data_IF_186081233203
#
_entry.id   IF_186081233203
#
_cell.length_a   1.000
_cell.length_b   1.000
_cell.length_c   1.000
_cell.angle_alpha   90.00
_cell.angle_beta   90.00
_cell.angle_gamma   90.00
#
_symmetry.space_group_name_H-M   'P 1'
#
loop_
_entity.id
_entity.type
_entity.pdbx_description
1 polymer ?
#
# COMPACT_ATOMS: atom_id res chain seq x y z
N UNK A 1 -4.57 5.87 31.45
CA UNK A 1 -3.72 6.65 31.18
C UNK A 1 -3.76 8.26 31.15
N UNK A 2 -2.57 8.95 31.25
CA UNK A 2 -2.98 10.45 30.66
C UNK A 2 -4.02 10.84 29.87
N UNK A 3 -4.48 11.66 29.63
CA UNK A 3 -5.31 12.05 28.54
C UNK A 3 -4.05 12.98 27.37
N UNK A 4 -3.19 13.04 27.80
CA UNK A 4 -1.95 13.77 26.71
C UNK A 4 -1.43 12.64 26.29
N UNK A 5 -1.32 11.39 26.60
CA UNK A 5 -0.30 10.13 25.94
C UNK A 5 -1.60 9.73 24.97
N UNK A 6 -3.22 9.68 25.37
CA UNK A 6 -4.12 9.22 24.29
C UNK A 6 -4.18 10.32 22.94
N UNK A 7 -4.08 11.72 23.55
CA UNK A 7 -4.41 12.56 21.98
C UNK A 7 -3.09 12.07 21.62
N UNK A 8 -1.63 12.56 22.03
CA UNK A 8 -0.61 11.96 21.51
C UNK A 8 -0.57 10.58 20.70
N UNK A 9 -1.12 9.63 21.47
CA UNK A 9 -1.42 8.04 19.90
C UNK A 9 -2.41 8.22 18.98
N UNK A 10 -3.68 9.47 19.15
CA UNK A 10 -4.47 9.53 18.33
C UNK A 10 -3.66 10.49 16.59
N UNK A 11 -3.21 11.72 17.38
CA UNK A 11 -2.23 11.90 16.55
C UNK A 11 -1.06 11.41 15.81
N UNK A 12 -0.34 10.38 16.40
CA UNK A 12 0.47 9.54 16.08
C UNK A 12 -0.02 8.92 14.77
N UNK A 13 -1.10 7.80 15.19
CA UNK A 13 -1.95 7.41 14.08
C UNK A 13 -2.63 8.19 13.08
N UNK A 14 -3.02 9.20 12.90
CA UNK A 14 -3.61 10.05 11.87
C UNK A 14 -1.89 10.97 11.23
N UNK A 15 -1.12 10.86 11.67
CA UNK A 15 -0.12 10.96 11.22
C UNK A 15 0.64 10.34 10.28
N UNK A 16 0.45 8.91 10.86
CA UNK A 16 0.83 7.36 10.09
C UNK A 16 0.11 7.53 8.81
N UNK A 17 -0.92 7.57 8.75
CA UNK A 17 -2.26 7.22 8.19
C UNK A 17 -2.19 8.09 7.04
N UNK A 18 -1.77 9.26 7.42
CA UNK A 18 -1.65 10.49 6.05
C UNK A 18 -0.44 10.28 4.86
N UNK A 19 0.76 9.72 6.09
CA UNK A 19 1.76 9.57 5.06
C UNK A 19 1.75 7.75 4.74
N UNK A 20 1.04 7.17 4.97
CA UNK A 20 0.66 5.75 4.32
C UNK A 20 -0.24 5.94 3.07
N UNK A 21 -1.28 6.86 3.42
CA UNK A 21 -1.92 7.35 2.08
C UNK A 21 -1.12 8.20 0.73
N UNK A 22 0.22 8.95 1.42
CA UNK A 22 0.63 9.67 0.28
C UNK A 22 1.78 8.70 -0.39
N UNK A 23 2.06 7.29 0.36
CA UNK A 23 2.88 6.41 -0.06
C UNK A 23 2.48 5.34 -1.36
N UNK A 24 0.37 5.24 -0.74
CA UNK A 24 -0.19 4.32 -1.46
C UNK A 24 -0.80 4.78 -2.97
N UNK A 25 -0.38 6.02 -2.98
CA UNK A 25 -0.63 7.35 -4.21
C UNK A 25 0.90 6.98 -4.74
N UNK A 26 2.10 6.86 -4.42
CA UNK A 26 2.84 7.05 -5.23
C UNK A 26 3.18 5.59 -6.16
N UNK A 27 2.71 4.24 -4.85
CA UNK A 27 2.78 2.90 -5.29
C UNK A 27 1.52 2.52 -6.47
N UNK A 28 0.76 3.33 -6.60
CA UNK A 28 -0.35 3.46 -7.37
C UNK A 28 -0.12 3.94 -8.82
N UNK A 29 0.16 5.05 -8.63
CA UNK A 29 1.25 5.54 -10.26
C UNK A 29 2.56 5.20 -10.85
N UNK A 30 3.62 4.62 -9.72
CA UNK A 30 4.31 3.28 -10.59
C UNK A 30 3.66 1.95 -11.14
N UNK A 31 2.65 1.26 -10.27
CA UNK A 31 1.85 1.02 -11.13
C UNK A 31 1.39 0.49 -12.31
N UNK A 32 0.28 2.07 -12.71
CA UNK A 32 -0.03 2.37 -13.64
C UNK A 32 1.12 2.63 -14.63
N UNK A 33 2.17 2.88 -14.38
CA UNK A 33 3.34 3.25 -15.32
C UNK A 33 3.99 2.01 -15.99
N UNK A 34 3.74 1.27 -14.97
CA UNK A 34 4.27 -0.21 -15.39
C UNK A 34 3.31 -0.98 -16.40
N UNK A 35 2.12 -1.11 -15.68
CA UNK A 35 1.19 -1.69 -16.59
C UNK A 35 0.94 -0.96 -18.10
N UNK A 36 1.26 0.47 -18.53
CA UNK A 36 0.94 1.12 -19.58
C UNK A 36 2.55 0.46 -20.77
N UNK A 37 3.60 0.13 -19.98
CA UNK A 37 4.81 -0.29 -20.67
C UNK A 37 4.51 -1.53 -20.51
N UNK A 38 4.12 -2.64 -20.15
CA UNK A 38 3.68 -3.73 -20.21
C UNK A 38 2.89 -4.26 -20.90
N UNK A 39 1.60 -3.59 -21.45
CA UNK A 39 0.74 -3.17 -22.08
C UNK A 39 1.19 -2.88 -23.46
N UNK A 40 2.39 -1.92 -23.70
CA UNK A 40 2.91 -1.71 -24.86
C UNK A 40 3.50 -2.69 -25.37
N UNK A 41 4.19 -3.45 -24.54
CA UNK A 41 5.63 -4.56 -24.82
C UNK A 41 4.67 -5.50 -25.48
N UNK A 42 3.61 -5.86 -24.96
CA UNK A 42 2.73 -6.69 -25.53
C UNK A 42 2.13 -6.49 -26.84
N UNK A 43 1.54 -5.25 -27.03
CA UNK A 43 0.64 -4.59 -28.39
C UNK A 43 2.05 -4.84 -29.50
N UNK A 44 3.48 -4.66 -29.47
CA UNK A 44 4.80 -4.55 -29.66
C UNK A 44 4.34 -6.03 -30.17
N UNK A 45 4.69 -6.90 -29.41
CA UNK A 45 4.65 -8.43 -29.55
C UNK A 45 3.70 -8.87 -30.09
N UNK A 46 2.60 -8.70 -30.10
CA UNK A 46 1.21 -9.25 -30.95
C UNK A 46 1.37 -8.42 -32.39
N UNK A 47 1.81 -7.52 -32.57
CA UNK A 47 1.73 -6.84 -34.28
C UNK A 47 3.19 -7.62 -34.30
N UNK A 48 4.27 -8.09 -33.66
CA UNK A 48 5.03 -8.83 -34.34
C UNK A 48 4.73 -10.35 -34.89
N UNK A 49 3.69 -10.60 -33.79
CA UNK A 49 3.24 -11.93 -34.72
C UNK A 49 2.49 -12.03 -35.59
N UNK A 50 1.57 -10.91 -35.66
CA UNK A 50 0.63 -10.68 -36.53
C UNK A 50 1.33 -10.30 -38.00
N UNK A 51 2.33 -9.39 -37.86
CA UNK A 51 2.79 -8.93 -39.36
C UNK A 51 3.92 -10.13 -39.93
N UNK A 52 4.39 -10.96 -39.17
CA UNK A 52 5.69 -11.35 -39.27
C UNK A 52 5.44 -12.56 -40.49
N UNK A 53 4.01 -12.76 -40.58
CA UNK A 53 3.55 -13.62 -41.68
C UNK A 53 2.89 -12.81 -43.09
N UNK A 54 2.93 -11.83 -42.79
CA UNK A 54 1.96 -11.22 -44.50
C UNK A 54 3.45 -10.27 -44.88
N UNK A 55 4.17 -10.76 -45.92
CA UNK A 55 4.81 -10.60 -46.69
C UNK A 55 4.60 -10.77 -48.41
N UNK A 56 4.62 -9.58 -48.49
CA UNK A 56 4.61 -9.67 -50.32
C UNK A 56 6.05 -8.97 -50.50
N UNK A 57 6.27 -9.70 -51.53
CA UNK A 57 7.45 -9.91 -51.88
C UNK A 57 8.71 -8.66 -51.71
N UNK A 58 7.52 -7.21 -52.17
CA UNK A 58 8.42 -5.84 -52.08
C UNK A 58 8.56 -5.50 -50.61
N UNK A 59 8.24 -6.20 -49.82
CA UNK A 59 8.39 -5.74 -48.33
C UNK A 59 9.31 -6.49 -47.90
N UNK A 60 9.79 -7.41 -48.37
CA UNK A 60 11.04 -8.97 -47.57
C UNK A 60 12.05 -8.23 -47.35
N UNK A 61 12.86 -7.35 -48.06
CA UNK A 61 14.09 -6.77 -47.51
C UNK A 61 14.05 -6.02 -46.26
N UNK A 62 12.70 -5.48 -45.80
CA UNK A 62 12.59 -4.61 -44.16
C UNK A 62 12.64 -5.39 -43.37
N UNK A 63 11.98 -6.57 -43.73
CA UNK A 63 11.19 -7.58 -42.43
C UNK A 63 12.35 -7.59 -41.42
N UNK A 64 13.29 -8.22 -41.95
CA UNK A 64 14.85 -8.13 -40.82
C UNK A 64 14.77 -7.28 -39.99
N UNK A 65 14.94 -5.88 -40.26
CA UNK A 65 15.40 -4.71 -39.95
C UNK A 65 14.09 -4.10 -38.67
N UNK A 66 12.92 -4.59 -38.89
CA UNK A 66 11.92 -4.90 -38.45
C UNK A 66 11.70 -5.27 -36.99
N UNK A 67 11.63 -6.33 -37.45
CA UNK A 67 11.64 -7.50 -36.11
C UNK A 67 12.75 -6.95 -35.26
N UNK A 68 14.30 -6.68 -35.69
CA UNK A 68 15.30 -6.25 -34.85
C UNK A 68 14.76 -5.19 -33.99
N UNK A 69 14.17 -3.92 -34.55
CA UNK A 69 13.65 -2.84 -33.78
C UNK A 69 12.83 -2.63 -33.37
N UNK A 70 11.89 -4.07 -33.26
CA UNK A 70 10.54 -4.09 -32.44
C UNK A 70 11.60 -5.31 -30.79
N UNK A 71 12.54 -5.98 -31.22
CA UNK A 71 12.87 -6.66 -30.38
C UNK A 71 14.05 -5.93 -29.60
N UNK A 72 14.63 -5.22 -30.07
CA UNK A 72 15.21 -3.39 -28.79
C UNK A 72 13.98 -2.88 -28.40
N UNK A 73 13.07 -2.78 -28.59
CA UNK A 73 12.14 -2.11 -28.47
C UNK A 73 11.48 -2.61 -26.98
N UNK A 74 10.94 -3.53 -27.38
CA UNK A 74 11.09 -4.48 -26.22
C UNK A 74 11.82 -4.93 -24.93
N UNK A 75 12.90 -4.66 -25.44
CA UNK A 75 14.37 -5.52 -24.58
C UNK A 75 14.25 -3.94 -23.97
N UNK A 76 13.73 -2.87 -24.10
CA UNK A 76 14.12 -1.43 -23.66
C UNK A 76 12.65 -1.51 -22.72
N UNK A 77 11.36 -2.10 -22.68
CA UNK A 77 10.57 -2.00 -22.06
C UNK A 77 10.68 -2.33 -20.79
N UNK A 78 11.14 -3.83 -20.98
CA UNK A 78 11.66 -5.02 -20.15
C UNK A 78 12.52 -4.08 -19.11
N UNK A 79 13.53 -3.78 -19.75
CA UNK A 79 14.34 -2.92 -18.85
C UNK A 79 14.02 -1.56 -17.97
N UNK A 80 13.30 -0.95 -18.42
CA UNK A 80 12.36 -0.14 -17.73
C UNK A 80 11.24 -0.50 -16.61
N UNK A 81 11.16 -1.74 -17.11
CA UNK A 81 9.54 -2.58 -15.88
C UNK A 81 10.50 -2.95 -15.01
N UNK A 82 11.69 -3.59 -15.46
CA UNK A 82 12.63 -4.02 -14.45
C UNK A 82 13.62 -3.07 -13.27
N UNK A 83 13.66 -1.79 -13.86
CA UNK A 83 14.25 -1.01 -12.86
C UNK A 83 12.90 0.01 -12.07
N UNK A 84 11.81 -0.27 -12.18
CA UNK A 84 11.05 0.03 -11.34
C UNK A 84 10.61 -0.71 -10.67
N UNK A 85 10.56 -2.63 -11.02
CA UNK A 85 10.06 -3.45 -9.71
C UNK A 85 11.11 -2.98 -8.07
N UNK A 86 12.39 -2.63 -7.97
CA UNK A 86 12.77 -2.43 -6.59
C UNK A 86 12.07 -1.26 -5.79
N UNK A 87 11.54 -0.17 -6.72
CA UNK A 87 10.76 0.88 -6.56
C UNK A 87 9.29 0.68 -5.42
N UNK A 88 8.85 -0.20 -6.71
CA UNK A 88 7.13 -0.70 -6.23
C UNK A 88 7.48 -1.48 -5.02
N UNK A 89 8.51 -2.58 -4.80
CA UNK A 89 8.74 -3.32 -3.56
C UNK A 89 8.84 -2.67 -2.50
N UNK A 90 9.67 -1.33 -2.56
CA UNK A 90 10.33 -0.90 -1.26
C UNK A 90 9.10 -0.07 -1.15
N UNK A 91 8.28 0.70 -1.49
CA UNK A 91 6.92 1.21 -1.25
C UNK A 91 5.69 0.67 -1.48
N UNK A 92 6.04 -0.87 -1.41
CA UNK A 92 5.04 -1.73 -0.55
C UNK A 92 5.71 -2.30 0.94
N UNK A 93 6.41 -2.21 0.73
CA UNK A 93 7.59 -2.57 2.65
C UNK A 93 6.88 -1.40 3.31
N UNK A 94 7.20 0.21 2.76
CA UNK A 94 6.98 1.08 3.74
C UNK A 94 5.08 1.25 3.55
N UNK A 95 4.54 0.97 3.05
CA UNK A 95 3.13 0.88 3.26
C UNK A 95 2.61 0.15 4.18
N UNK A 96 3.14 -1.36 4.15
CA UNK A 96 3.05 -2.03 5.55
C UNK A 96 3.29 -1.83 6.78
N UNK A 97 4.12 -1.44 6.46
CA UNK A 97 5.27 -0.82 7.78
C UNK A 97 4.51 0.19 8.67
N UNK A 98 3.89 0.90 7.88
CA UNK A 98 3.27 1.87 8.17
C UNK A 98 2.45 1.67 9.17
N UNK A 99 1.27 0.67 8.52
CA UNK A 99 0.05 -0.13 8.48
C UNK A 99 0.27 -0.94 10.18
N UNK A 100 1.40 -1.49 10.11
CA UNK A 100 1.70 -2.14 11.41
C UNK A 100 1.85 -1.08 12.62
N UNK A 101 2.91 0.11 12.04
CA UNK A 101 2.83 1.31 13.41
C UNK A 101 0.98 1.75 13.89
N UNK A 102 0.28 2.19 12.89
CA UNK A 102 -1.17 2.13 12.93
C UNK A 102 -1.51 1.34 14.24
N UNK A 103 -1.76 -0.16 13.51
CA UNK A 103 -2.06 -0.87 14.57
C UNK A 103 -1.39 -1.27 16.02
N UNK A 104 -0.47 -0.81 16.16
CA UNK A 104 0.22 -0.57 17.16
C UNK A 104 -0.56 0.14 18.41
N UNK A 105 -0.57 1.48 17.46
CA UNK A 105 -1.00 2.38 18.24
C UNK A 105 -2.52 2.40 18.48
N UNK A 106 -3.18 1.85 17.34
CA UNK A 106 -4.95 1.82 17.64
C UNK A 106 -4.77 0.74 18.75
N UNK A 107 -4.36 -0.45 18.52
CA UNK A 107 -3.90 -1.38 20.05
C UNK A 107 -3.83 -0.76 21.50
N UNK A 108 -2.50 -0.34 21.50
CA UNK A 108 -2.15 0.63 22.71
C UNK A 108 -3.43 1.82 23.67
N UNK A 109 -3.92 2.17 22.30
CA UNK A 109 -5.31 3.05 22.70
C UNK A 109 -6.37 2.58 22.82
N UNK A 110 -6.32 1.22 22.45
CA UNK A 110 -8.06 0.49 22.61
C UNK A 110 -7.64 0.00 24.14
N UNK A 111 -6.36 -1.11 24.58
CA UNK A 111 -6.35 -1.54 25.94
C UNK A 111 -5.92 -0.37 27.11
N UNK A 112 -6.04 0.84 26.75
CA UNK A 112 -6.39 1.86 27.61
C UNK A 112 -7.01 1.84 27.60
N UNK A 113 -8.29 2.45 26.94
CA UNK A 113 -9.55 2.84 26.99
C UNK A 113 -10.27 1.90 27.80
N UNK A 114 -10.00 0.45 27.40
CA UNK A 114 -10.54 -1.03 28.29
C UNK A 114 -10.36 -0.66 29.98
N UNK A 115 -8.74 -0.62 30.08
CA UNK A 115 -8.34 -0.18 31.76
C UNK A 115 -8.98 0.78 32.08
N UNK A 116 -9.16 2.44 31.68
CA UNK A 116 -9.95 3.02 32.29
C UNK A 116 -11.40 3.02 32.17
N UNK A 117 -12.13 1.79 31.76
CA UNK A 117 -13.40 1.19 31.46
C UNK A 117 -13.93 0.50 32.66
N UNK A 118 -12.67 -0.58 32.53
CA UNK A 118 -12.57 -0.93 34.28
C UNK A 118 -12.56 -0.60 35.79
N UNK A 119 -11.77 0.54 36.08
CA UNK A 119 -11.28 1.56 36.66
C UNK A 119 -12.64 2.03 37.09
N UNK A 120 -13.17 2.56 36.47
CA UNK A 120 -14.35 2.95 36.57
C UNK A 120 -15.57 2.29 36.65
N UNK A 121 -16.03 1.47 36.26
CA UNK A 121 -17.06 0.17 36.58
C UNK A 121 -16.18 -0.33 38.10
N UNK A 122 -15.36 -0.53 38.55
CA UNK A 122 -14.66 -0.98 39.84
C UNK A 122 -15.26 0.40 41.27
N UNK A 123 -14.84 1.67 40.49
CA UNK A 123 -15.18 2.82 41.41
C UNK A 123 -16.73 2.47 41.99
N UNK A 124 -17.52 2.68 41.20
CA UNK A 124 -18.64 2.84 40.83
C UNK A 124 -19.90 1.42 41.59
N UNK A 125 -18.77 0.13 41.72
CA UNK A 125 -19.49 -0.79 42.45
C UNK A 125 -19.17 -0.31 43.76
N UNK A 126 -17.51 0.05 43.89
CA UNK A 126 -17.53 0.56 45.62
C UNK A 126 -18.54 1.48 46.39
N UNK A 127 -18.49 2.35 45.51
CA UNK A 127 -19.58 3.36 45.79
C UNK A 127 -20.82 3.35 45.92
N UNK A 128 -21.44 2.18 45.29
CA UNK A 128 -22.57 1.64 45.94
C UNK A 128 -22.16 0.55 46.99
N UNK A 129 -21.62 -0.03 46.86
CA UNK A 129 -21.71 -0.86 47.97
C UNK A 129 -21.45 -0.05 49.25
N UNK A 130 -21.12 1.02 49.31
CA UNK A 130 -20.60 2.15 50.75
C UNK A 130 -22.15 2.47 50.79
N UNK A 131 -22.81 2.75 49.99
CA UNK A 131 -23.77 3.38 49.89
C UNK A 131 -25.19 2.74 50.15
N UNK A 132 -25.11 1.17 50.11
CA UNK A 132 -25.86 -0.04 50.67
C UNK A 132 -25.73 -0.39 52.16
N UNK A 133 -24.75 0.12 52.12
CA UNK A 133 -23.77 -0.66 53.90
C UNK A 133 -24.54 0.60 54.63
N UNK A 134 -24.44 1.86 54.74
CA UNK A 134 -24.89 2.90 55.23
C UNK A 134 -26.25 2.99 55.00
N UNK A 135 -27.20 2.22 54.02
CA UNK A 135 -28.56 2.73 54.37
C UNK A 135 -28.89 1.42 55.06
N UNK A 136 -28.24 0.41 55.39
CA UNK A 136 -28.60 -0.99 56.20
C UNK A 136 -28.33 -0.98 57.61
N UNK A 137 -27.06 -0.36 57.85
CA UNK A 137 -26.24 -0.37 59.41
C UNK A 137 -27.00 0.60 59.76
#
# INVERSE_FOLDING_TARGET
>A
MSAKRRAALNLLERLERHEMEAQSRKLGQLRDEMAKLEQRRDGLLEDLHNNAHVTGIESAPYVGTYVRSVRRSVAGLETAISGMTPQVQKLEEAVLDRFRSIKTFESARLRSAARDAADRAAREAADRDEMVLLRWG
#
